data_IF_678428928123
#
_entry.id   IF_678428928123
#
_cell.length_a   1.000
_cell.length_b   1.000
_cell.length_c   1.000
_cell.angle_alpha   90.00
_cell.angle_beta   90.00
_cell.angle_gamma   90.00
#
_symmetry.space_group_name_H-M   'P 1'
#
loop_
_entity.id
_entity.type
_entity.pdbx_description
1 polymer ?
#
# COMPACT_ATOMS: atom_id res chain seq x y z
N UNK A 1 -13.60 13.89 -30.43
CA UNK A 1 -12.58 13.08 -30.46
C UNK A 1 -11.38 13.89 -31.24
N UNK A 2 -10.07 13.95 -31.10
CA UNK A 2 -9.02 14.40 -31.66
C UNK A 2 -8.66 14.13 -32.89
N UNK A 3 -8.52 14.78 -33.97
CA UNK A 3 -8.18 13.85 -34.80
C UNK A 3 -6.58 14.82 -35.46
N UNK A 4 -5.85 13.31 -35.14
CA UNK A 4 -3.89 13.79 -35.35
C UNK A 4 -4.12 13.15 -36.83
N UNK A 5 -3.52 14.65 -37.20
CA UNK A 5 -3.65 14.26 -39.10
C UNK A 5 -1.84 14.03 -39.23
N UNK A 6 -1.28 12.71 -39.36
CA UNK A 6 0.15 12.29 -39.39
C UNK A 6 0.55 12.73 -40.87
N UNK A 7 1.67 13.05 -41.31
CA UNK A 7 2.47 13.17 -42.10
C UNK A 7 2.76 11.71 -42.72
N UNK A 8 2.64 11.96 -44.08
CA UNK A 8 3.45 10.85 -44.75
C UNK A 8 4.71 11.42 -45.46
N UNK A 9 5.89 10.30 -44.99
CA UNK A 9 6.94 11.08 -45.44
C UNK A 9 7.62 10.58 -46.72
N UNK A 10 6.49 9.63 -47.51
CA UNK A 10 6.91 9.58 -48.96
C UNK A 10 6.03 10.37 -49.83
N UNK A 11 4.58 10.66 -49.61
CA UNK A 11 3.98 12.22 -50.25
C UNK A 11 3.60 12.62 -50.05
N UNK A 12 4.26 13.24 -48.48
CA UNK A 12 3.40 14.52 -47.97
C UNK A 12 1.78 14.17 -47.82
N UNK A 13 1.34 13.28 -47.58
CA UNK A 13 -0.31 13.39 -47.65
C UNK A 13 -0.61 13.29 -46.21
N UNK A 14 -1.65 13.43 -45.94
CA UNK A 14 -2.29 13.08 -44.71
C UNK A 14 -3.52 12.38 -44.46
N UNK A 15 -3.50 10.99 -43.77
CA UNK A 15 -4.17 9.65 -43.56
C UNK A 15 -3.19 8.79 -44.08
N UNK A 16 -2.96 8.62 -42.43
CA UNK A 16 -2.37 6.63 -42.17
C UNK A 16 -3.88 6.07 -41.89
N UNK A 17 -3.31 4.96 -42.80
CA UNK A 17 -4.69 3.93 -42.28
C UNK A 17 -4.34 2.77 -41.44
N UNK A 18 -4.32 3.32 -40.14
CA UNK A 18 -4.18 2.61 -38.62
C UNK A 18 -5.14 1.26 -39.23
N UNK A 19 -4.67 -0.19 -39.57
CA UNK A 19 -5.69 -1.19 -39.41
C UNK A 19 -5.87 -1.40 -37.97
N UNK A 20 -7.07 -1.61 -38.16
CA UNK A 20 -7.34 -2.01 -36.74
C UNK A 20 -6.75 -3.05 -35.51
N UNK A 21 -5.82 -3.79 -35.89
CA UNK A 21 -4.78 -4.29 -35.27
C UNK A 21 -3.46 -3.83 -35.12
N UNK A 22 -4.12 -2.50 -33.98
CA UNK A 22 -2.71 -2.03 -33.22
C UNK A 22 -2.40 -2.49 -32.06
N UNK A 23 -3.02 -4.31 -31.60
CA UNK A 23 -2.70 -4.89 -30.81
C UNK A 23 -1.98 -5.90 -30.58
N UNK A 24 -1.17 -6.83 -31.46
CA UNK A 24 -1.39 -8.08 -31.59
C UNK A 24 0.33 -8.27 -32.57
N UNK A 25 0.63 -7.72 -34.16
CA UNK A 25 2.11 -8.24 -34.35
C UNK A 25 2.63 -7.29 -35.15
N UNK A 26 2.27 -6.75 -36.29
CA UNK A 26 2.77 -6.36 -37.57
C UNK A 26 3.26 -4.82 -37.40
N UNK A 27 2.79 -4.10 -36.71
CA UNK A 27 3.25 -2.80 -36.87
C UNK A 27 3.65 -2.23 -38.25
N UNK A 28 2.96 -1.92 -38.66
CA UNK A 28 2.71 -1.48 -40.44
C UNK A 28 1.68 -0.44 -40.23
N UNK A 29 1.77 0.95 -40.35
CA UNK A 29 0.92 1.38 -41.05
C UNK A 29 0.93 1.88 -42.60
N UNK A 30 -0.03 1.51 -43.08
CA UNK A 30 -0.13 2.41 -44.80
C UNK A 30 -0.49 3.70 -45.04
N UNK A 31 -0.10 4.28 -45.92
CA UNK A 31 -0.91 5.74 -46.43
C UNK A 31 -1.67 5.88 -47.35
N UNK A 32 -2.96 5.96 -46.56
CA UNK A 32 -4.17 5.80 -47.70
C UNK A 32 -3.90 6.43 -49.30
N UNK A 33 -3.31 7.30 -49.31
CA UNK A 33 -2.82 8.40 -50.71
C UNK A 33 -1.72 7.58 -51.29
N UNK A 34 -0.74 7.41 -51.02
CA UNK A 34 0.27 6.69 -51.78
C UNK A 34 0.62 5.12 -52.08
N UNK A 35 -0.03 4.80 -50.79
CA UNK A 35 0.16 3.01 -50.05
C UNK A 35 1.63 2.73 -49.76
N UNK A 36 2.48 3.84 -49.68
CA UNK A 36 3.54 3.95 -48.58
C UNK A 36 3.51 3.31 -47.54
N UNK A 37 4.12 2.29 -46.88
CA UNK A 37 4.56 1.41 -45.62
C UNK A 37 5.37 2.52 -44.59
N UNK A 38 4.69 2.23 -43.12
CA UNK A 38 5.68 3.47 -42.18
C UNK A 38 5.09 3.02 -40.86
N UNK A 39 5.46 3.59 -39.85
CA UNK A 39 5.68 3.76 -38.62
C UNK A 39 4.96 4.43 -37.97
N UNK A 40 3.81 5.01 -37.62
CA UNK A 40 2.77 6.10 -36.87
C UNK A 40 3.67 5.74 -35.28
N UNK A 41 4.05 6.65 -34.45
CA UNK A 41 4.47 6.48 -33.01
C UNK A 41 2.75 6.21 -32.41
N UNK A 42 2.66 5.34 -31.42
CA UNK A 42 1.55 4.54 -30.65
C UNK A 42 1.19 6.51 -29.82
N UNK A 43 0.16 6.35 -29.63
CA UNK A 43 0.01 7.79 -28.56
C UNK A 43 -0.21 6.85 -26.75
N UNK A 44 -0.17 7.85 -26.05
CA UNK A 44 -0.07 7.83 -24.79
C UNK A 44 -1.49 6.54 -24.71
N UNK A 45 -1.13 5.01 -24.04
CA UNK A 45 -2.20 4.65 -24.06
C UNK A 45 -2.51 3.64 -24.92
N UNK A 46 -2.18 3.49 -26.17
CA UNK A 46 -2.17 2.86 -27.34
C UNK A 46 -1.74 1.52 -27.48
N UNK A 47 -0.41 1.43 -27.04
CA UNK A 47 0.35 0.24 -26.93
C UNK A 47 1.20 0.41 -25.54
N UNK A 48 1.57 -1.03 -25.04
CA UNK A 48 2.45 -1.09 -23.59
C UNK A 48 3.20 -0.28 -23.46
N UNK A 49 4.25 -0.11 -24.25
CA UNK A 49 5.63 0.75 -24.30
C UNK A 49 5.28 2.66 -24.12
N UNK A 50 3.69 2.87 -24.66
CA UNK A 50 3.51 4.22 -24.55
C UNK A 50 2.02 3.86 -23.70
N UNK A 51 2.30 3.36 -22.82
CA UNK A 51 1.01 3.08 -21.23
C UNK A 51 1.62 3.70 -19.96
N UNK A 52 1.40 3.76 -19.07
CA UNK A 52 1.90 4.00 -17.85
C UNK A 52 2.12 2.55 -17.43
N UNK A 53 2.90 2.46 -16.51
CA UNK A 53 4.21 3.18 -16.36
C UNK A 53 5.33 3.56 -17.63
N UNK A 54 5.22 2.54 -18.67
CA UNK A 54 6.38 2.19 -19.21
C UNK A 54 6.86 3.36 -20.32
N UNK A 55 5.67 4.48 -20.51
CA UNK A 55 6.06 5.52 -21.13
C UNK A 55 7.03 6.82 -20.69
N UNK A 56 7.45 6.11 -19.55
CA UNK A 56 8.14 7.49 -18.44
C UNK A 56 9.76 6.79 -18.12
N UNK A 57 11.05 6.98 -19.12
CA UNK A 57 12.02 6.21 -19.07
C UNK A 57 12.02 6.14 -16.93
N UNK A 58 12.03 7.68 -16.41
CA UNK A 58 12.22 7.56 -14.99
C UNK A 58 11.33 7.06 -14.23
N UNK A 59 9.86 5.96 -14.53
CA UNK A 59 9.34 5.69 -13.90
C UNK A 59 9.96 4.15 -13.70
N UNK A 60 10.96 3.66 -13.30
CA UNK A 60 11.00 2.58 -12.86
C UNK A 60 10.62 2.89 -11.44
N UNK A 61 9.43 2.37 -11.22
CA UNK A 61 8.59 1.55 -10.27
C UNK A 61 9.44 0.94 -9.45
N UNK A 62 10.47 1.66 -8.67
CA UNK A 62 11.03 1.04 -7.14
C UNK A 62 9.78 0.47 -6.49
N UNK A 63 9.63 -0.64 -6.36
CA UNK A 63 9.03 -1.01 -5.20
C UNK A 63 8.71 -0.10 -4.46
N UNK A 64 7.37 0.19 -3.50
CA UNK A 64 7.08 0.83 -2.32
C UNK A 64 8.35 0.86 -1.24
N UNK A 65 9.22 1.59 -1.13
CA UNK A 65 10.20 2.09 0.36
C UNK A 65 9.37 1.83 1.16
N UNK A 66 10.43 0.69 1.98
CA UNK A 66 9.81 0.05 3.18
C UNK A 66 11.10 0.87 4.02
N UNK A 67 11.05 1.08 5.06
CA UNK A 67 11.51 1.76 6.34
C UNK A 67 11.27 1.07 7.66
N UNK A 68 12.28 0.98 8.25
CA UNK A 68 12.35 0.07 9.87
C UNK A 68 12.42 1.13 10.94
N UNK A 69 11.89 1.58 11.74
CA UNK A 69 12.27 2.19 12.84
C UNK A 69 12.72 1.48 14.41
N UNK A 70 14.57 1.49 13.90
CA UNK A 70 15.57 0.67 15.01
C UNK A 70 15.06 0.07 16.01
N UNK A 71 14.32 1.37 17.06
CA UNK A 71 13.85 1.23 18.44
C UNK A 71 12.64 0.21 18.59
N UNK A 72 11.69 0.36 17.42
CA UNK A 72 10.44 -0.02 17.54
C UNK A 72 10.33 -1.06 17.04
N UNK A 73 10.70 -1.46 16.23
CA UNK A 73 10.61 -2.34 15.01
C UNK A 73 9.06 -2.18 14.30
N UNK A 74 8.80 -1.01 14.30
CA UNK A 74 7.95 -0.62 13.53
C UNK A 74 8.03 -0.28 12.16
N UNK A 75 7.16 -1.20 11.06
CA UNK A 75 7.04 -1.03 9.73
C UNK A 75 6.98 0.11 8.99
N UNK A 76 7.27 1.04 7.98
CA UNK A 76 6.69 2.08 7.45
C UNK A 76 6.80 2.36 5.93
N UNK A 77 5.66 2.43 5.46
CA UNK A 77 5.63 2.65 3.80
C UNK A 77 5.91 4.22 3.55
N UNK A 78 7.53 4.40 2.94
CA UNK A 78 7.43 5.93 2.11
C UNK A 78 6.68 5.92 1.51
N UNK A 79 5.74 6.84 1.19
CA UNK A 79 4.75 7.50 0.36
C UNK A 79 5.38 8.14 -0.88
N UNK A 80 5.98 9.71 0.00
CA UNK A 80 6.43 10.60 -0.69
C UNK A 80 7.79 11.20 0.09
N UNK A 81 9.54 11.22 -0.95
CA UNK A 81 10.24 11.53 -0.20
C UNK A 81 10.20 13.22 -0.89
N UNK A 82 10.86 13.77 -0.10
CA UNK A 82 11.07 15.68 -0.64
C UNK A 82 9.88 16.25 -0.51
N UNK A 83 9.13 16.11 0.00
CA UNK A 83 8.02 16.39 -0.15
C UNK A 83 7.84 18.09 0.95
N UNK A 84 7.70 19.14 0.33
CA UNK A 84 7.71 20.30 1.09
C UNK A 84 6.97 21.23 1.37
N UNK A 85 7.12 21.84 3.04
CA UNK A 85 6.74 21.96 4.05
C UNK A 85 6.24 23.99 3.09
N UNK A 86 4.69 23.96 3.24
CA UNK A 86 3.97 25.25 2.70
C UNK A 86 3.20 25.66 4.08
N UNK A 87 4.22 26.66 4.31
CA UNK A 87 3.21 27.14 5.88
C UNK A 87 3.54 28.71 6.52
N UNK A 88 2.85 29.40 7.09
CA UNK A 88 2.98 30.93 7.74
C UNK A 88 3.40 30.68 8.82
N UNK A 89 3.03 29.73 10.17
CA UNK A 89 3.33 29.40 11.09
C UNK A 89 3.80 27.93 10.85
N UNK A 90 5.52 27.83 11.99
CA UNK A 90 5.81 26.37 12.52
C UNK A 90 4.85 25.35 12.65
N UNK A 91 4.75 24.33 11.78
CA UNK A 91 3.95 23.47 12.09
C UNK A 91 4.54 22.25 13.20
N UNK A 92 3.36 22.02 14.31
CA UNK A 92 4.10 21.52 15.61
C UNK A 92 3.82 19.59 15.30
N UNK A 93 4.15 19.23 16.44
CA UNK A 93 3.88 17.82 16.62
C UNK A 93 2.05 17.26 16.51
N UNK A 94 1.80 16.72 15.79
CA UNK A 94 0.52 16.14 15.72
C UNK A 94 -0.49 17.20 15.27
N UNK A 95 0.33 19.06 14.48
CA UNK A 95 -0.23 19.43 13.22
C UNK A 95 -1.26 18.47 12.27
N UNK A 96 -2.23 18.70 12.11
CA UNK A 96 -2.49 17.87 10.86
C UNK A 96 -2.58 19.04 9.65
N UNK A 97 -2.08 18.34 8.18
CA UNK A 97 -1.73 18.32 6.91
C UNK A 97 -2.18 17.98 5.86
N UNK A 98 -2.59 18.33 4.87
CA UNK A 98 -3.02 18.26 3.65
C UNK A 98 -1.41 17.99 2.78
N UNK A 99 -1.68 16.95 2.39
CA UNK A 99 -0.44 16.56 1.06
C UNK A 99 -0.80 16.55 -0.51
N UNK A 100 -0.21 17.75 -0.94
CA UNK A 100 -0.65 17.96 -2.32
C UNK A 100 0.23 17.59 -3.24
N UNK A 101 -0.18 17.28 -4.57
CA UNK A 101 0.51 17.42 -5.56
C UNK A 101 0.68 18.13 -6.83
N UNK A 102 1.51 19.30 -7.17
CA UNK A 102 1.58 19.95 -8.42
C UNK A 102 1.28 19.56 -9.83
N UNK A 103 0.06 19.57 -10.12
CA UNK A 103 -0.38 18.96 -11.41
C UNK A 103 0.52 19.22 -12.77
N UNK A 104 1.27 20.28 -12.59
CA UNK A 104 2.52 20.89 -13.85
C UNK A 104 4.16 20.18 -13.14
N UNK A 105 4.33 20.23 -12.05
CA UNK A 105 5.76 19.77 -12.13
C UNK A 105 6.38 18.51 -11.24
N UNK A 106 4.83 18.35 -10.94
CA UNK A 106 4.93 17.04 -10.29
C UNK A 106 5.36 16.73 -8.64
N UNK A 107 5.83 18.07 -7.91
CA UNK A 107 6.13 18.46 -6.78
C UNK A 107 5.28 18.63 -5.60
N UNK A 108 5.71 17.65 -5.13
CA UNK A 108 4.52 17.18 -3.49
C UNK A 108 4.86 18.47 -2.19
N UNK A 109 3.54 18.74 -1.75
CA UNK A 109 3.58 20.04 -0.88
C UNK A 109 2.57 19.48 0.17
N UNK A 110 3.45 20.12 1.39
CA UNK A 110 2.65 20.02 3.08
C UNK A 110 2.14 21.52 2.95
N UNK A 111 0.76 21.23 3.13
CA UNK A 111 0.05 22.71 4.00
C UNK A 111 -1.05 22.36 5.07
N UNK A 112 -1.16 23.17 6.03
CA UNK A 112 -2.04 23.52 6.92
C UNK A 112 -3.32 23.73 6.57
N UNK A 113 -3.64 24.15 5.17
CA UNK A 113 -4.79 24.67 4.32
C UNK A 113 -5.50 23.66 3.70
N UNK A 114 -6.96 23.75 4.59
CA UNK A 114 -7.86 22.29 3.64
C UNK A 114 -7.88 22.86 1.83
N UNK A 115 -7.98 23.76 1.71
CA UNK A 115 -8.57 24.24 0.05
C UNK A 115 -7.21 24.55 -0.53
N UNK A 116 -7.24 23.73 -1.33
CA UNK A 116 -6.44 22.56 -2.83
C UNK A 116 -6.98 23.97 -3.91
N UNK A 117 -5.49 24.60 -4.25
CA UNK A 117 -5.60 25.75 -5.41
C UNK A 117 -5.91 24.61 -6.86
N UNK A 118 -6.72 25.06 -7.66
CA UNK A 118 -6.83 24.61 -8.89
C UNK A 118 -5.51 23.73 -9.78
N UNK A 119 -4.29 23.82 -9.63
CA UNK A 119 -3.01 23.28 -10.03
C UNK A 119 -2.74 22.11 -8.81
N UNK A 120 -3.30 21.63 -8.15
CA UNK A 120 -3.23 20.59 -7.31
C UNK A 120 -4.03 19.62 -7.00
N UNK A 121 -3.44 18.43 -6.81
CA UNK A 121 -4.65 17.38 -6.40
C UNK A 121 -4.20 16.96 -5.24
N UNK A 122 -4.99 16.55 -4.26
CA UNK A 122 -5.12 16.18 -2.71
C UNK A 122 -4.38 14.71 -3.10
N UNK A 123 -3.38 14.19 -1.76
CA UNK A 123 -3.26 12.71 -2.28
C UNK A 123 -3.75 12.00 -0.81
N UNK A 124 -3.27 13.05 0.60
CA UNK A 124 -2.91 12.37 1.62
C UNK A 124 -3.47 13.78 2.67
N UNK A 125 -4.12 13.05 3.59
CA UNK A 125 -4.45 14.04 4.64
C UNK A 125 -2.98 12.87 5.87
N UNK A 126 -1.97 14.40 6.35
CA UNK A 126 -0.82 13.34 7.23
C UNK A 126 -1.28 14.18 8.52
N UNK A 127 -0.80 13.26 9.41
CA UNK A 127 -0.21 14.45 10.66
C UNK A 127 1.26 14.38 11.23
N UNK A 128 1.92 15.31 11.71
CA UNK A 128 3.07 15.98 12.06
C UNK A 128 3.47 14.91 13.02
N UNK A 129 4.48 14.60 12.86
CA UNK A 129 5.65 13.74 14.09
C UNK A 129 6.84 13.97 13.88
N UNK A 130 7.61 15.32 14.76
CA UNK A 130 8.48 15.69 14.72
C UNK A 130 8.92 16.02 15.90
N UNK A 131 10.53 16.04 15.96
CA UNK A 131 11.21 16.07 17.48
C UNK A 131 11.14 17.96 17.26
N UNK A 132 10.83 18.77 16.56
CA UNK A 132 10.94 19.80 16.48
C UNK A 132 10.02 20.46 15.41
N UNK A 133 9.74 22.03 15.82
CA UNK A 133 8.66 22.22 14.57
C UNK A 133 9.27 22.32 12.78
N UNK A 134 8.33 22.22 11.82
CA UNK A 134 8.39 22.32 10.72
C UNK A 134 8.39 23.82 9.95
N UNK A 135 9.14 24.46 9.72
CA UNK A 135 9.37 25.39 9.06
C UNK A 135 8.80 25.65 7.71
N UNK A 136 8.95 26.67 6.81
CA UNK A 136 8.32 27.05 6.00
C UNK A 136 9.81 26.53 5.08
N UNK A 137 8.87 25.49 4.21
CA UNK A 137 10.24 25.68 2.41
C UNK A 137 10.80 24.54 3.16
N UNK A 138 10.71 23.50 4.37
CA UNK A 138 11.62 22.43 4.57
C UNK A 138 11.02 21.23 4.38
N UNK A 139 12.28 20.58 3.87
CA UNK A 139 11.80 18.69 3.49
C UNK A 139 11.64 17.90 3.80
N UNK A 140 10.39 17.69 4.22
CA UNK A 140 9.60 16.38 4.92
C UNK A 140 9.72 15.18 4.03
N UNK A 141 9.91 14.04 4.83
CA UNK A 141 8.88 12.36 4.24
C UNK A 141 7.58 12.31 4.49
N UNK A 142 6.27 12.11 3.93
CA UNK A 142 5.48 11.30 4.45
C UNK A 142 5.38 10.05 4.12
N UNK A 143 5.43 9.35 5.15
CA UNK A 143 4.75 7.77 5.68
C UNK A 143 3.83 7.06 6.42
N UNK A 144 3.91 6.06 5.89
CA UNK A 144 2.46 5.57 6.90
C UNK A 144 3.00 4.39 7.17
N UNK A 145 2.41 3.76 8.86
CA UNK A 145 2.28 2.57 9.61
C UNK A 145 1.95 1.41 8.24
N UNK A 146 2.87 0.14 7.97
CA UNK A 146 2.07 -0.92 7.16
C UNK A 146 1.05 -1.86 7.54
N UNK A 147 0.54 -1.11 9.04
CA UNK A 147 -0.58 -1.78 9.40
C UNK A 147 -1.31 -0.35 9.86
N UNK A 148 -1.48 0.65 9.70
CA UNK A 148 -1.96 1.95 9.76
C UNK A 148 -2.68 2.20 8.76
N UNK A 149 -4.04 3.06 8.93
CA UNK A 149 -4.35 4.09 8.13
C UNK A 149 -3.68 5.67 7.76
N UNK A 150 -3.23 5.97 8.96
CA UNK A 150 -2.79 7.36 8.93
C UNK A 150 -1.50 7.37 8.37
N UNK A 151 -1.24 8.52 7.67
CA UNK A 151 0.26 9.06 7.51
C UNK A 151 0.32 10.00 8.39
N UNK A 152 1.63 9.62 8.47
CA UNK A 152 2.91 11.02 9.20
C UNK A 152 3.96 11.37 8.33
N UNK A 153 4.21 12.86 8.76
CA UNK A 153 5.27 13.43 8.29
C UNK A 153 5.82 14.34 9.37
N UNK A 154 7.32 13.95 8.77
CA UNK A 154 8.30 14.31 9.47
C UNK A 154 9.75 14.83 8.23
N UNK A 155 10.21 15.10 9.19
CA UNK A 155 11.73 16.34 8.19
C UNK A 155 12.74 14.88 7.96
N UNK A 156 13.12 15.34 6.56
CA UNK A 156 13.85 14.43 5.91
C UNK A 156 15.38 14.15 6.54
N UNK A 157 15.85 15.40 7.70
CA UNK A 157 16.70 15.28 8.42
C UNK A 157 16.97 14.40 9.65
N UNK A 158 15.86 14.18 9.94
CA UNK A 158 14.86 13.09 11.08
C UNK A 158 14.66 11.56 10.47
N UNK A 159 14.51 11.68 9.46
CA UNK A 159 14.70 10.34 8.81
C UNK A 159 15.95 10.20 8.46
N UNK A 160 16.84 10.43 8.64
CA UNK A 160 17.88 10.41 8.07
C UNK A 160 19.05 10.45 9.22
N UNK A 161 18.19 10.43 9.65
CA UNK A 161 19.23 10.42 11.28
C UNK A 161 20.13 9.00 11.95
N UNK A 162 19.64 8.01 11.24
CA UNK A 162 19.73 6.47 11.84
C UNK A 162 18.79 5.74 12.33
N UNK A 163 17.53 7.11 13.04
CA UNK A 163 16.46 6.09 13.64
C UNK A 163 15.81 4.95 12.92
N UNK A 164 15.82 5.15 11.62
CA UNK A 164 14.80 4.62 10.32
C UNK A 164 15.93 4.39 9.48
N UNK A 165 15.77 2.62 8.98
CA UNK A 165 16.77 1.73 8.19
C UNK A 165 16.08 1.58 7.10
N UNK A 166 16.40 1.25 6.07
CA UNK A 166 15.89 0.91 4.63
C UNK A 166 16.11 -0.45 4.69
N UNK A 167 14.83 -1.21 4.59
CA UNK A 167 14.53 -2.61 4.81
C UNK A 167 13.49 -3.49 3.40
N UNK A 168 14.43 -3.92 2.49
CA UNK A 168 13.79 -4.98 1.72
C UNK A 168 12.81 -5.84 2.03
N UNK A 169 11.95 -5.57 3.24
CA UNK A 169 10.67 -6.46 3.66
C UNK A 169 9.68 -5.88 3.21
N UNK A 170 9.38 -6.66 2.17
CA UNK A 170 8.58 -6.95 1.83
C UNK A 170 8.29 -8.44 2.42
N UNK A 171 8.69 -8.54 3.66
CA UNK A 171 8.83 -10.01 4.37
C UNK A 171 7.10 -10.06 4.00
N UNK A 172 6.76 -11.48 4.29
CA UNK A 172 5.49 -12.21 4.11
C UNK A 172 4.24 -11.22 4.73
N UNK A 173 3.45 -10.33 3.86
CA UNK A 173 2.70 -9.65 4.70
C UNK A 173 2.08 -10.60 6.34
N UNK A 174 2.28 -9.82 7.11
CA UNK A 174 1.82 -10.37 8.38
C UNK A 174 0.08 -10.98 8.30
N UNK A 175 -0.33 -10.24 7.75
CA UNK A 175 -1.30 -11.03 7.48
C UNK A 175 -1.84 -12.17 6.64
N UNK A 176 -0.65 -12.46 5.94
CA UNK A 176 -0.32 -13.56 5.12
C UNK A 176 0.58 -14.60 6.22
N UNK A 177 1.48 -13.93 6.79
CA UNK A 177 1.89 -14.74 8.29
C UNK A 177 0.84 -15.53 8.71
N UNK A 178 -0.11 -14.80 9.40
CA UNK A 178 -1.33 -15.15 9.92
C UNK A 178 -1.83 -16.03 9.28
N UNK A 179 -2.14 -16.16 8.46
CA UNK A 179 -2.96 -17.01 7.21
C UNK A 179 -2.39 -18.23 7.38
N UNK A 180 -1.21 -18.18 6.95
CA UNK A 180 -0.13 -19.17 6.55
C UNK A 180 0.05 -19.98 8.44
N UNK A 181 0.30 -19.12 9.56
CA UNK A 181 0.37 -20.14 10.62
C UNK A 181 -0.72 -20.57 11.49
N UNK A 182 -2.11 -20.24 10.79
CA UNK A 182 -3.65 -20.70 11.00
C UNK A 182 -3.62 -21.70 10.05
N UNK A 183 -3.36 -21.79 8.95
CA UNK A 183 -3.00 -22.87 7.79
C UNK A 183 -2.37 -24.28 8.31
N UNK A 184 -1.00 -24.12 9.03
CA UNK A 184 -0.11 -25.00 9.72
C UNK A 184 -0.67 -25.25 11.06
N UNK A 185 -1.26 -24.50 11.79
CA UNK A 185 -2.14 -24.66 12.86
C UNK A 185 -3.20 -25.97 12.98
N UNK A 186 -3.98 -25.41 11.73
CA UNK A 186 -5.29 -26.31 11.24
C UNK A 186 -4.49 -27.82 11.27
N UNK A 187 -3.51 -28.11 9.74
CA UNK A 187 -2.70 -29.11 9.86
C UNK A 187 -2.30 -29.99 10.83
N UNK A 188 -1.68 -28.97 11.81
CA UNK A 188 -1.45 -29.80 13.31
C UNK A 188 -2.44 -30.63 14.24
N UNK A 189 -2.95 -29.81 14.26
CA UNK A 189 -4.23 -30.43 15.10
C UNK A 189 -4.80 -31.44 14.43
N UNK A 190 -5.06 -31.66 12.76
CA UNK A 190 -5.50 -32.93 12.29
C UNK A 190 -4.35 -33.88 12.76
N UNK A 191 -3.05 -34.08 12.65
CA UNK A 191 -2.46 -34.57 12.48
C UNK A 191 -2.30 -35.18 13.98
N UNK A 192 -2.63 -34.66 14.59
CA UNK A 192 -2.36 -34.93 16.25
C UNK A 192 -3.67 -35.82 16.69
N UNK A 193 -4.69 -35.58 16.16
CA UNK A 193 -5.95 -35.84 16.34
C UNK A 193 -5.96 -37.63 15.36
N UNK A 194 -5.42 -37.60 14.54
CA UNK A 194 -5.08 -38.97 13.94
C UNK A 194 -4.06 -39.78 14.82
N UNK A 195 -3.15 -39.06 15.04
CA UNK A 195 -2.16 -39.83 15.38
C UNK A 195 -2.65 -40.70 17.00
N UNK A 196 -3.50 -39.83 17.72
CA UNK A 196 -4.48 -40.39 18.59
C UNK A 196 -5.39 -41.58 18.55
N UNK A 197 -6.37 -41.37 17.80
CA UNK A 197 -6.95 -42.28 16.76
C UNK A 197 -7.20 -43.53 16.06
N UNK A 198 -5.95 -43.45 15.78
CA UNK A 198 -5.83 -44.59 14.69
C UNK A 198 -5.02 -45.90 15.54
N UNK A 199 -4.24 -45.41 16.62
CA UNK A 199 -3.72 -46.61 17.52
C UNK A 199 -5.17 -47.13 18.18
N UNK A 200 -6.23 -46.61 18.54
CA UNK A 200 -7.45 -46.66 19.38
C UNK A 200 -8.18 -47.50 18.29
N UNK A 201 -8.42 -47.52 16.92
CA UNK A 201 -9.12 -48.32 16.21
C UNK A 201 -10.25 -47.69 16.04
N UNK A 202 -10.93 -46.25 16.39
CA UNK A 202 -11.35 -45.26 16.00
C UNK A 202 -11.74 -45.02 14.50
N UNK A 203 -12.83 -45.40 13.69
CA UNK A 203 -13.43 -44.85 12.55
C UNK A 203 -14.42 -43.61 12.60
N UNK A 204 -14.32 -42.95 11.71
CA UNK A 204 -12.91 -42.67 10.45
C UNK A 204 -11.45 -42.24 11.30
N UNK A 205 -10.88 -42.77 10.88
CA UNK A 205 -9.31 -42.95 10.80
C UNK A 205 -8.66 -41.13 10.54
N UNK A 206 -9.36 -40.69 10.27
CA UNK A 206 -8.83 -39.03 9.61
C UNK A 206 -9.91 -38.23 10.67
N UNK A 207 -9.08 -36.86 11.52
CA UNK A 207 -9.98 -36.08 12.00
C UNK A 207 -10.74 -35.40 10.96
N UNK A 208 -9.98 -35.30 9.76
CA UNK A 208 -10.80 -34.63 8.65
C UNK A 208 -11.72 -34.54 8.11
N UNK A 209 -12.28 -35.83 8.67
CA UNK A 209 -14.02 -35.79 8.67
C UNK A 209 -14.63 -35.22 9.79
N UNK A 210 -14.26 -35.28 10.98
CA UNK A 210 -14.75 -34.12 12.02
C UNK A 210 -14.67 -32.96 12.06
N UNK A 211 -13.32 -32.55 11.64
CA UNK A 211 -13.17 -30.90 11.52
C UNK A 211 -13.93 -30.15 10.56
N UNK A 212 -15.08 -29.76 10.53
CA UNK A 212 -15.62 -28.38 10.34
C UNK A 212 -15.07 -27.34 11.01
N UNK A 213 -14.81 -26.06 10.08
CA UNK A 213 -13.83 -24.95 10.28
C UNK A 213 -14.78 -24.24 11.45
N UNK A 214 -16.35 -24.34 10.71
CA UNK A 214 -17.39 -23.77 11.50
C UNK A 214 -17.73 -23.97 12.82
N UNK A 215 -17.20 -25.30 13.28
CA UNK A 215 -17.61 -25.79 14.12
C UNK A 215 -16.53 -25.37 15.80
N UNK A 216 -15.11 -24.95 15.10
CA UNK A 216 -14.17 -24.64 16.50
C UNK A 216 -14.48 -23.12 15.95
N UNK A 217 -14.93 -22.52 15.33
CA UNK A 217 -15.32 -21.04 14.74
C UNK A 217 -16.70 -20.53 16.48
N UNK A 218 -17.51 -21.51 16.00
CA UNK A 218 -18.73 -21.75 17.18
C UNK A 218 -18.11 -22.50 18.56
N UNK A 219 -17.31 -23.08 18.39
CA UNK A 219 -16.88 -23.30 20.04
C UNK A 219 -15.99 -21.67 20.74
N UNK A 220 -15.45 -21.95 19.47
CA UNK A 220 -14.37 -20.30 20.16
C UNK A 220 -15.38 -19.17 20.72
N UNK A 221 -17.02 -18.76 19.76
CA UNK A 221 -17.28 -17.83 20.14
C UNK A 221 -18.29 -18.20 21.44
N UNK A 222 -18.37 -20.07 21.37
CA UNK A 222 -19.29 -19.53 22.77
C UNK A 222 -17.85 -19.87 24.05
N UNK A 223 -16.79 -19.36 24.12
CA UNK A 223 -15.87 -19.67 24.59
C UNK A 223 -16.30 -18.32 25.55
N UNK A 224 -16.13 -18.53 27.15
CA UNK A 224 -16.14 -17.29 27.51
C UNK A 224 -15.21 -16.50 28.09
N UNK A 225 -15.25 -15.22 27.46
CA UNK A 225 -14.31 -13.99 27.01
C UNK A 225 -13.97 -13.60 28.54
N UNK A 226 -12.21 -13.32 28.65
CA UNK A 226 -11.59 -13.16 30.20
C UNK A 226 -12.42 -12.07 31.14
N UNK A 227 -13.04 -11.16 29.94
CA UNK A 227 -13.50 -9.76 30.58
C UNK A 227 -14.67 -10.36 31.02
N UNK A 228 -15.53 -11.34 31.03
CA UNK A 228 -17.01 -12.12 31.27
C UNK A 228 -16.84 -12.77 32.94
N UNK A 229 -15.32 -13.20 33.41
CA UNK A 229 -15.59 -13.46 34.39
C UNK A 229 -15.53 -12.82 35.77
N UNK A 230 -16.55 -13.21 35.86
CA UNK A 230 -17.20 -11.96 37.22
C UNK A 230 -16.27 -12.09 37.99
N UNK A 231 -15.58 -10.71 38.50
CA UNK A 231 -14.52 -10.54 39.84
C UNK A 231 -15.07 -11.23 41.18
N UNK A 232 -14.22 -12.23 41.97
CA UNK A 232 -15.18 -13.18 42.87
C UNK A 232 -15.14 -12.23 44.31
N UNK A 233 -16.60 -12.02 44.42
CA UNK A 233 -16.99 -11.49 45.38
C UNK A 233 -16.03 -11.49 46.25
N UNK A 234 -15.57 -10.03 47.16
CA UNK A 234 -14.90 -10.16 48.26
C UNK A 234 -15.73 -11.08 49.59
N UNK A 235 -14.50 -11.61 49.86
CA UNK A 235 -15.08 -12.50 50.89
C UNK A 235 -15.15 -11.79 52.42
N UNK A 236 -16.52 -11.61 52.78
CA UNK A 236 -16.43 -11.24 54.05
C UNK A 236 -15.54 -11.64 55.27
N UNK A 237 -14.53 -10.99 55.76
CA UNK A 237 -13.78 -11.10 56.92
C UNK A 237 -14.53 -10.96 58.05
N UNK A 238 -15.40 -11.92 58.78
CA UNK A 238 -16.27 -11.90 60.30
C UNK A 238 -14.38 -11.79 60.81
N UNK A 239 -14.63 -10.47 61.84
CA UNK A 239 -13.42 -10.49 62.66
C UNK A 239 -13.08 -9.46 63.26
N UNK A 240 -14.61 -8.54 64.27
CA UNK A 240 -14.11 -7.56 65.02
C UNK A 240 -15.15 -8.10 66.33
N UNK A 241 -14.54 -8.92 67.22
CA UNK A 241 -14.96 -8.91 68.46
C UNK A 241 -13.97 -8.43 69.41
N UNK A 242 -14.66 -7.30 69.48
CA UNK A 242 -13.98 -6.83 70.93
C UNK A 242 -12.65 -6.68 71.46
#
# INVERSE_FOLDING_TARGET
>A
MTTITVTCATCSGTGWATHEDRHTETNRDVCRVCGGEGKVPARPGEARETSWPFAVPEARVSGPEIVRHVRTGGLYEVLFRCARVRTLEPLKDYDLVWVHQCTRTGQVMLSPHRTVPDEYTLLYVAAIQAGAPLSDGVDAVVYRALNGNLAWARSTAEMNDGRFEPTDAVGPNPAARVAELEAENARLRIAIHDAIRRPLGVTPDSAVEFYSPRMADEAEARRPRMSDQARPAPVPTDGEEV
#
